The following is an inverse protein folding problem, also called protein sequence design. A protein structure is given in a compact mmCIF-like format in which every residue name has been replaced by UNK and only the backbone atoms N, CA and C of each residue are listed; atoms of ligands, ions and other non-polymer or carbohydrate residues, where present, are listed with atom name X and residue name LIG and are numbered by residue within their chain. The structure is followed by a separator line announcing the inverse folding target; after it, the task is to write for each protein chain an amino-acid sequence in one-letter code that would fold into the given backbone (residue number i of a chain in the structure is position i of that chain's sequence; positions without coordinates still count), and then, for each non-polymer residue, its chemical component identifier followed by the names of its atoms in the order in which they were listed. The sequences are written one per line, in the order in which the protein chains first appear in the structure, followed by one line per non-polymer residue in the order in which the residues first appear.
data_IF_783837831077
#
_entry.id   IF_783837831077
#
_cell.length_a   1.000
_cell.length_b   1.000
_cell.length_c   1.000
_cell.angle_alpha   90.00
_cell.angle_beta   90.00
_cell.angle_gamma   90.00
#
_symmetry.space_group_name_H-M   'P 1'
#
loop_
_entity.id
_entity.type
_entity.pdbx_description
1 polymer ?
#
# COMPACT_ATOMS: atom_id res chain seq x y z
N UNK A 1 -18.42 14.94 24.30
CA UNK A 1 -18.31 15.45 23.17
C UNK A 1 -17.55 16.12 22.21
N UNK A 2 -16.69 16.81 22.48
CA UNK A 2 -15.99 18.15 21.62
C UNK A 2 -14.64 17.10 20.72
N UNK A 3 -14.15 16.09 22.08
CA UNK A 3 -12.90 15.56 21.06
C UNK A 3 -13.18 14.28 20.73
N UNK A 4 -14.47 13.72 20.09
CA UNK A 4 -15.69 12.68 19.39
C UNK A 4 -15.49 13.52 18.52
N UNK A 5 -16.63 14.51 18.27
CA UNK A 5 -16.16 15.61 17.07
C UNK A 5 -15.00 16.08 16.08
N UNK A 6 -14.20 16.59 16.43
CA UNK A 6 -12.99 16.49 16.22
C UNK A 6 -12.35 15.66 15.71
N UNK A 7 -12.46 14.47 16.18
CA UNK A 7 -11.82 12.86 15.34
C UNK A 7 -12.65 12.89 14.52
N UNK A 8 -13.98 13.31 14.62
CA UNK A 8 -14.70 12.86 13.43
C UNK A 8 -14.54 13.38 12.23
N UNK A 9 -14.21 14.86 12.76
CA UNK A 9 -13.97 16.18 11.49
C UNK A 9 -12.84 16.14 11.06
N UNK A 10 -11.75 15.36 11.66
CA UNK A 10 -10.39 15.26 11.28
C UNK A 10 -10.23 13.99 10.46
N UNK A 11 -11.03 12.95 10.53
CA UNK A 11 -11.37 11.80 10.24
C UNK A 11 -11.98 11.83 8.42
N UNK A 12 -12.56 12.95 8.34
CA UNK A 12 -13.65 13.64 7.27
C UNK A 12 -12.51 14.09 6.47
N UNK A 13 -11.11 14.68 6.69
CA UNK A 13 -10.55 14.91 5.36
C UNK A 13 -9.58 14.03 5.49
N UNK A 14 -9.75 12.86 5.44
CA UNK A 14 -8.26 11.64 5.46
C UNK A 14 -8.79 11.09 4.55
N UNK A 15 -7.50 10.91 3.69
CA UNK A 15 -7.42 10.33 1.97
C UNK A 15 -6.42 9.31 2.20
N UNK A 16 -6.49 8.00 1.72
CA UNK A 16 -5.67 7.52 1.27
C UNK A 16 -4.21 7.33 0.84
N UNK A 17 -4.03 8.40 0.28
CA UNK A 17 -3.06 8.69 -0.35
C UNK A 17 -1.87 9.24 1.21
N UNK A 18 -2.56 9.27 2.11
CA UNK A 18 -1.36 9.58 3.72
C UNK A 18 -0.61 8.47 3.86
N UNK A 19 -1.24 7.27 3.47
CA UNK A 19 -0.44 5.99 3.53
C UNK A 19 0.60 6.32 3.03
N UNK A 20 1.35 6.44 1.97
CA UNK A 20 1.98 7.01 1.36
C UNK A 20 3.37 7.41 2.57
N UNK A 21 3.11 8.21 3.41
CA UNK A 21 4.00 8.09 4.31
C UNK A 21 4.65 6.80 5.11
N UNK A 22 3.83 5.96 5.37
CA UNK A 22 4.11 4.49 5.75
C UNK A 22 5.08 3.96 5.11
N UNK A 23 4.78 4.10 3.76
CA UNK A 23 5.27 2.93 2.58
C UNK A 23 6.39 3.72 2.61
N UNK A 24 6.91 5.09 2.65
CA UNK A 24 8.49 5.88 2.50
C UNK A 24 9.17 5.56 3.99
N UNK A 25 8.56 5.35 4.89
CA UNK A 25 9.33 5.15 6.27
C UNK A 25 9.37 4.31 6.26
N UNK A 26 9.00 3.13 6.62
CA UNK A 26 9.02 1.33 6.28
C UNK A 26 10.20 1.13 5.19
N UNK A 27 9.90 1.68 4.29
CA UNK A 27 10.59 1.43 3.01
C UNK A 27 12.10 1.59 3.33
N UNK A 28 12.55 2.70 3.76
CA UNK A 28 13.73 3.52 4.52
C UNK A 28 14.25 2.67 4.95
N UNK A 29 13.29 2.57 6.26
CA UNK A 29 13.87 1.55 7.91
C UNK A 29 14.31 0.15 7.39
N UNK A 30 14.00 -0.13 6.08
CA UNK A 30 14.26 -1.81 5.92
C UNK A 30 15.12 -1.71 5.17
N UNK A 31 15.59 -0.50 4.40
CA UNK A 31 16.52 -0.25 3.73
C UNK A 31 17.74 -0.61 4.53
N UNK A 32 17.89 0.51 5.78
CA UNK A 32 19.12 0.64 6.60
C UNK A 32 19.32 -0.38 7.69
N UNK A 33 18.06 -1.64 7.33
CA UNK A 33 18.42 -2.62 8.61
C UNK A 33 18.67 -3.80 7.55
N UNK A 34 18.46 -3.27 6.18
CA UNK A 34 19.62 -4.29 5.29
C UNK A 34 21.21 -3.43 5.81
N UNK A 35 21.54 -2.80 5.44
CA UNK A 35 22.81 -1.98 5.78
C UNK A 35 23.17 -2.21 7.28
N UNK A 36 22.42 -2.08 7.95
CA UNK A 36 23.21 -2.35 9.35
C UNK A 36 23.50 -4.04 9.51
N UNK A 37 22.82 -5.11 8.21
CA UNK A 37 23.29 -6.43 8.66
C UNK A 37 24.34 -6.69 7.92
N UNK A 38 24.86 -6.11 6.61
CA UNK A 38 25.51 -6.34 5.95
C UNK A 38 26.82 -5.72 6.08
N UNK A 39 26.76 -4.15 6.29
CA UNK A 39 28.13 -3.32 6.56
C UNK A 39 28.32 -2.85 8.16
N UNK A 40 27.35 -3.28 9.07
CA UNK A 40 27.81 -3.25 10.68
C UNK A 40 27.33 -1.94 10.80
N UNK A 41 26.32 -1.04 10.22
CA UNK A 41 25.92 0.99 10.58
C UNK A 41 24.67 -0.13 11.64
N UNK A 42 24.75 1.31 12.56
CA UNK A 42 23.98 1.32 13.47
C UNK A 42 22.32 0.56 13.20
N UNK A 43 21.92 -0.11 13.80
CA UNK A 43 20.43 -1.05 13.78
C UNK A 43 19.38 -0.32 14.66
N UNK A 44 19.68 1.00 14.96
CA UNK A 44 18.48 1.63 15.82
C UNK A 44 18.12 2.53 15.09
N UNK A 45 18.69 3.15 14.08
CA UNK A 45 18.07 4.18 13.17
C UNK A 45 17.24 3.14 12.22
N UNK A 46 17.38 2.06 11.79
CA UNK A 46 16.10 1.39 10.95
C UNK A 46 14.96 1.24 11.72
N UNK A 47 15.34 0.90 12.91
CA UNK A 47 14.06 0.64 14.21
C UNK A 47 13.14 1.69 13.96
N UNK A 48 14.06 3.36 14.36
CA UNK A 48 13.10 4.58 14.44
C UNK A 48 12.48 4.82 13.54
N UNK A 49 12.61 4.18 12.05
CA UNK A 49 12.10 4.63 11.02
C UNK A 49 10.67 3.78 11.07
N UNK A 50 10.73 2.44 11.27
CA UNK A 50 9.62 1.15 11.06
C UNK A 50 9.20 1.58 12.10
N UNK A 51 9.36 1.78 13.72
CA UNK A 51 8.78 1.77 14.67
C UNK A 51 7.83 3.19 14.44
N UNK A 52 7.97 4.63 14.05
CA UNK A 52 7.69 5.80 13.57
C UNK A 52 6.62 5.24 12.23
N UNK A 53 7.12 4.62 11.89
CA UNK A 53 6.34 3.73 10.27
C UNK A 53 4.74 3.37 11.17
N UNK A 54 5.47 2.12 11.89
CA UNK A 54 3.81 1.68 12.49
C UNK A 54 2.98 2.33 13.44
N UNK A 55 3.08 3.19 13.99
CA UNK A 55 3.20 4.21 14.64
C UNK A 55 2.05 5.44 14.06
N UNK A 56 2.70 5.36 12.99
CA UNK A 56 1.52 6.40 12.40
C UNK A 56 0.51 5.44 11.12
N UNK A 57 0.81 4.38 10.85
CA UNK A 57 0.61 3.32 10.14
C UNK A 57 -1.64 3.16 10.91
N UNK A 58 -0.77 2.74 12.19
CA UNK A 58 -2.03 2.29 13.50
C UNK A 58 -2.69 3.61 13.32
N UNK A 59 -1.90 4.88 13.58
CA UNK A 59 -3.24 6.26 13.28
C UNK A 59 -3.86 5.95 12.40
N UNK A 60 -3.53 6.10 11.34
CA UNK A 60 -3.92 6.08 9.73
C UNK A 60 -5.24 5.32 9.94
N UNK A 61 -4.82 3.44 10.28
CA UNK A 61 -6.19 2.47 10.09
C UNK A 61 -7.23 2.87 11.20
N UNK A 62 -6.57 3.93 12.30
CA UNK A 62 -8.11 3.68 13.35
C UNK A 62 -8.72 5.18 12.50
N UNK A 63 -8.28 5.90 11.50
CA UNK A 63 -8.66 7.19 10.98
C UNK A 63 -9.89 6.83 9.99
N UNK A 64 -8.95 5.56 9.68
CA UNK A 64 -10.02 4.84 8.06
C UNK A 64 -10.99 4.37 8.47
N UNK A 65 -11.21 3.50 10.00
CA UNK A 65 -12.11 2.56 10.88
C UNK A 65 -13.14 3.86 11.12
N UNK A 66 -12.41 5.38 11.80
CA UNK A 66 -13.67 6.06 11.79
C UNK A 66 -14.79 6.24 10.59
N UNK A 67 -13.75 6.92 9.57
CA UNK A 67 -14.44 7.20 8.62
C UNK A 67 -15.40 6.47 7.83
N UNK A 68 -14.91 5.32 8.09
CA UNK A 68 -15.67 4.09 7.31
C UNK A 68 -16.99 3.73 7.94
N UNK A 69 -16.93 3.70 9.39
CA UNK A 69 -18.31 3.87 9.96
C UNK A 69 -19.13 5.23 10.09
N UNK A 70 -18.65 6.41 10.38
CA UNK A 70 -19.25 7.64 10.23
C UNK A 70 -19.47 8.39 8.78
N UNK A 71 -18.87 8.13 7.51
CA UNK A 71 -19.18 8.21 6.04
C UNK A 71 -18.71 7.76 5.13
N UNK A 72 -19.34 6.89 4.92
CA UNK A 72 -19.31 5.23 3.63
C UNK A 72 -18.90 5.75 2.25
N UNK A 73 -20.18 6.61 2.62
CA UNK A 73 -20.10 7.15 1.01
C UNK A 73 -18.97 7.95 0.86
N UNK A 74 -18.18 8.08 1.44
CA UNK A 74 -16.89 9.37 0.73
C UNK A 74 -16.27 8.64 0.69
N UNK A 75 -15.60 7.24 0.94
CA UNK A 75 -14.70 6.10 0.96
C UNK A 75 -15.17 5.56 -0.33
N UNK A 76 -16.70 5.04 -0.52
CA UNK A 76 -17.31 4.85 -1.81
C UNK A 76 -16.50 5.45 -2.86
N UNK A 77 -16.75 7.01 -2.90
CA UNK A 77 -16.57 7.82 -3.48
C UNK A 77 -14.83 7.59 -3.65
N UNK A 78 -14.34 8.03 -3.01
CA UNK A 78 -12.77 7.83 -3.37
C UNK A 78 -12.38 6.52 -4.17
N UNK A 79 -13.10 5.05 -3.92
CA UNK A 79 -12.64 3.95 -3.93
C UNK A 79 -12.91 4.31 -5.86
N UNK A 80 -14.13 5.05 -6.28
CA UNK A 80 -15.00 5.05 -7.62
C UNK A 80 -13.63 5.77 -8.36
N UNK A 81 -13.27 6.84 -7.49
CA UNK A 81 -12.92 7.93 -8.31
C UNK A 81 -11.71 7.85 -8.86
N UNK A 82 -11.85 7.86 -10.36
CA UNK A 82 -10.46 7.54 -11.44
C UNK A 82 -8.96 7.50 -11.32
N UNK A 83 -9.01 8.67 -10.62
CA UNK A 83 -7.41 8.47 -10.14
C UNK A 83 -7.29 8.19 -8.34
N UNK A 84 -8.05 9.14 -7.68
CA UNK A 84 -7.86 8.61 -6.32
C UNK A 84 -8.30 6.97 -5.67
N UNK A 85 -9.24 6.66 -6.59
CA UNK A 85 -8.93 5.20 -6.26
C UNK A 85 -7.77 4.46 -6.19
N UNK A 86 -6.93 4.81 -6.98
CA UNK A 86 -5.64 4.19 -6.89
C UNK A 86 -4.88 4.20 -5.87
N UNK A 87 -4.94 5.02 -4.87
CA UNK A 87 -4.11 5.29 -3.28
C UNK A 87 -4.93 4.49 -2.74
N UNK A 88 -5.87 4.22 -2.80
CA UNK A 88 -6.64 3.07 -1.58
C UNK A 88 -5.80 1.98 -1.26
N UNK A 89 -5.24 1.84 -2.63
CA UNK A 89 -4.34 0.33 -2.64
C UNK A 89 -3.00 0.49 -1.44
N UNK A 90 -2.77 1.52 -0.94
CA UNK A 90 -1.46 2.24 -0.03
C UNK A 90 -1.82 1.08 1.36
N UNK A 91 -3.42 0.96 1.58
CA UNK A 91 -3.84 0.54 2.77
C UNK A 91 -3.20 -0.95 3.01
N UNK A 92 -3.75 -1.84 2.56
CA UNK A 92 -3.13 -3.29 2.14
C UNK A 92 -1.73 -3.25 1.77
N UNK A 93 -1.30 -2.10 0.90
CA UNK A 93 0.36 -2.42 0.86
C UNK A 93 1.30 -2.19 2.16
N UNK A 94 0.76 -1.01 2.77
CA UNK A 94 1.46 -0.74 4.20
C UNK A 94 1.09 -1.83 4.87
N UNK A 95 0.15 -2.19 5.03
CA UNK A 95 -0.39 -3.28 6.04
C UNK A 95 0.71 -4.49 5.81
N UNK A 96 0.67 -4.74 4.52
CA UNK A 96 2.35 -5.73 4.28
C UNK A 96 3.31 -5.48 5.30
N UNK A 97 3.60 -3.99 4.63
CA UNK A 97 5.08 -3.53 4.81
C UNK A 97 5.48 -3.67 6.64
N UNK A 98 3.84 -3.19 7.36
CA UNK A 98 4.03 -3.92 8.56
C UNK A 98 4.03 -4.68 9.22
N UNK A 99 3.74 -5.60 8.49
CA UNK A 99 4.27 -7.12 8.62
C UNK A 99 5.51 -7.65 9.04
N UNK A 100 6.27 -7.27 7.52
CA UNK A 100 7.65 -7.43 7.46
C UNK A 100 8.08 -6.80 8.57
N UNK A 101 8.05 -5.47 9.02
CA UNK A 101 8.82 -4.68 9.74
C UNK A 101 8.63 -5.44 10.81
N UNK A 102 7.43 -6.36 11.76
CA UNK A 102 7.36 -6.55 12.39
C UNK A 102 7.45 -8.00 13.08
N UNK A 103 8.15 -8.78 11.57
CA UNK A 103 8.91 -10.07 12.30
C UNK A 103 9.92 -10.38 12.78
N UNK A 104 10.72 -9.99 13.28
CA UNK A 104 11.68 -9.99 14.13
C UNK A 104 11.30 -9.96 15.33
N UNK A 105 9.87 -9.49 15.98
CA UNK A 105 9.38 -9.38 17.14
C UNK A 105 8.18 -10.19 17.63
N UNK A 106 7.39 -10.77 16.64
CA UNK A 106 6.21 -11.57 16.43
C UNK A 106 6.13 -12.51 15.76
N UNK A 107 6.21 -13.76 16.20
CA UNK A 107 5.74 -14.85 15.60
C UNK A 107 4.36 -15.17 14.54
N UNK A 108 3.20 -14.81 15.26
CA UNK A 108 1.93 -15.18 14.63
C UNK A 108 1.63 -13.43 13.74
N UNK A 109 1.17 -12.45 14.56
CA UNK A 109 0.81 -11.56 14.29
C UNK A 109 1.29 -10.50 13.07
N UNK A 110 2.18 -10.58 12.60
CA UNK A 110 3.14 -10.35 11.12
C UNK A 110 2.35 -11.25 9.81
N UNK A 111 2.27 -12.97 10.25
CA UNK A 111 1.74 -13.72 9.20
C UNK A 111 0.18 -13.19 9.23
N UNK A 112 -0.65 -12.96 10.25
CA UNK A 112 -1.80 -12.04 9.99
C UNK A 112 -1.58 -11.17 9.29
N UNK A 113 -1.17 -10.51 9.80
CA UNK A 113 -1.32 -8.91 8.48
C UNK A 113 -0.93 -9.21 7.11
N UNK A 114 -0.04 -9.84 7.38
CA UNK A 114 0.73 -10.24 5.38
C UNK A 114 -0.57 -11.04 4.77
N UNK A 115 -1.11 -11.99 6.02
CA UNK A 115 -2.22 -12.77 4.94
C UNK A 115 -3.76 -11.82 4.52
N UNK A 116 -3.85 -11.04 5.63
CA UNK A 116 -4.88 -9.72 5.22
C UNK A 116 -4.71 -9.19 4.62
N UNK A 117 -3.52 -8.20 4.49
CA UNK A 117 -2.84 -7.38 3.59
C UNK A 117 -3.16 -7.76 1.92
N UNK A 118 -2.39 -9.20 1.81
CA UNK A 118 -2.10 -9.85 0.45
C UNK A 118 -3.29 -10.30 -0.31
N UNK A 119 -4.35 -10.59 0.62
CA UNK A 119 -5.54 -11.05 -0.13
C UNK A 119 -6.74 -9.82 -0.47
N UNK A 120 -6.08 -8.87 0.78
CA UNK A 120 -6.77 -7.28 0.43
C UNK A 120 -6.60 -6.66 -0.99
N UNK A 121 -5.04 -6.38 -0.96
CA UNK A 121 -4.57 -6.50 -2.24
C UNK A 121 -5.01 -7.02 -3.23
N UNK A 122 -5.08 -8.17 -3.39
CA UNK A 122 -5.23 -9.01 -5.04
C UNK A 122 -6.89 -8.97 -5.01
N UNK A 123 -8.15 -8.64 -3.97
CA UNK A 123 -9.24 -8.74 -4.58
C UNK A 123 -9.62 -6.73 -5.14
N UNK A 124 -8.29 -6.04 -4.18
CA UNK A 124 -8.63 -4.86 -4.66
C UNK A 124 -8.51 -4.55 -6.21
N UNK A 125 -7.00 -5.12 -6.52
CA UNK A 125 -6.59 -5.39 -8.06
C UNK A 125 -7.46 -5.68 -9.22
N UNK A 126 -8.18 -6.99 -8.30
CA UNK A 126 -8.85 -7.56 -10.00
C UNK A 126 -10.26 -7.18 -9.72
N UNK A 127 -10.59 -6.17 -8.58
CA UNK A 127 -12.17 -5.35 -8.89
C UNK A 127 -11.75 -3.83 -9.49
N UNK A 128 -10.11 -3.41 -9.16
CA UNK A 128 -9.99 -2.31 -10.39
C UNK A 128 -9.92 -2.39 -11.46
N UNK A 129 -9.23 -3.53 -11.97
CA UNK A 129 -8.72 -3.64 -13.08
C UNK A 129 -9.75 -4.05 -13.99
N UNK A 130 -10.66 -5.17 -13.34
CA UNK A 130 -12.03 -5.27 -14.13
C UNK A 130 -13.04 -4.39 -14.08
N UNK A 131 -12.90 -3.41 -13.20
CA UNK A 131 -13.69 -2.56 -13.81
C UNK A 131 -13.13 -1.20 -15.01
N UNK A 132 -11.50 -1.40 -14.77
CA UNK A 132 -11.23 -0.54 -16.11
C UNK A 132 -11.12 -1.59 -17.70
N UNK A 133 -11.58 -2.35 -17.45
CA UNK A 133 -11.64 -3.10 -18.49
C UNK A 133 -12.62 -3.10 -19.16
N UNK A 134 -14.06 -2.78 -18.53
CA UNK A 134 -15.42 -1.96 -19.18
C UNK A 134 -15.27 -1.20 -20.28
N UNK A 135 -14.24 -0.51 -20.55
CA UNK A 135 -13.91 0.25 -21.26
C UNK A 135 -14.55 1.98 -20.30
N UNK A 136 -14.71 1.77 -19.66
CA UNK A 136 -15.32 3.38 -19.29
C UNK A 136 -14.34 4.09 -18.38
N UNK A 137 -12.86 3.66 -18.66
CA UNK A 137 -11.88 4.57 -18.28
C UNK A 137 -11.30 5.10 -18.46
N UNK A 138 -11.31 6.95 -17.86
CA UNK A 138 -10.95 7.71 -18.36
C UNK A 138 -9.50 7.94 -19.17
N UNK A 139 -8.91 7.79 -20.07
CA UNK A 139 -7.64 8.06 -20.56
C UNK A 139 -6.81 9.16 -19.75
N UNK A 140 -7.30 10.03 -19.60
CA UNK A 140 -6.75 11.11 -18.70
C UNK A 140 -6.64 10.86 -17.59
N UNK A 141 -7.07 9.95 -17.32
CA UNK A 141 -6.87 9.33 -15.43
C UNK A 141 -5.63 8.13 -15.52
N UNK A 142 -4.98 8.23 -17.02
CA UNK A 142 -4.00 6.58 -16.81
C UNK A 142 -2.66 7.52 -16.51
N UNK A 143 -2.38 7.73 -15.00
CA UNK A 143 -1.86 8.48 -14.66
C UNK A 143 -0.82 7.30 -13.82
N UNK A 144 0.69 7.50 -13.13
CA UNK A 144 1.51 6.51 -12.01
C UNK A 144 0.95 6.02 -11.12
N UNK A 145 0.12 6.82 -10.83
CA UNK A 145 -1.01 5.71 -9.70
C UNK A 145 -1.49 4.35 -9.66
N UNK A 146 -1.70 3.92 -11.30
CA UNK A 146 -1.94 2.81 -11.55
C UNK A 146 -0.94 1.64 -11.31
N UNK A 147 0.70 2.16 -10.89
CA UNK A 147 1.81 1.02 -10.49
C UNK A 147 1.18 0.97 -8.82
N UNK A 148 0.27 1.96 -8.28
CA UNK A 148 0.13 0.73 -6.65
C UNK A 148 -0.54 -0.07 -6.42
N UNK A 149 -1.90 -0.17 -7.36
CA UNK A 149 -2.58 -1.85 -7.20
C UNK A 149 -1.93 -3.11 -7.34
N UNK A 150 -1.25 -2.86 -8.83
CA UNK A 150 -0.84 -4.16 -9.67
C UNK A 150 0.51 -4.50 -9.30
N UNK A 151 1.25 -3.49 -9.22
CA UNK A 151 2.71 -3.15 -9.63
C UNK A 151 3.47 -3.30 -8.07
N UNK A 152 3.46 -2.21 -7.69
CA UNK A 152 3.68 -1.97 -5.88
C UNK A 152 3.15 -3.04 -4.73
N UNK A 153 2.01 -3.28 -5.14
CA UNK A 153 1.79 -4.18 -3.94
C UNK A 153 2.03 -5.70 -4.31
N UNK A 154 1.84 -6.56 -5.69
CA UNK A 154 2.18 -7.47 -5.78
C UNK A 154 4.37 -7.70 -5.32
N UNK A 155 4.56 -6.76 -5.73
CA UNK A 155 6.48 -6.82 -5.37
C UNK A 155 6.43 -6.53 -3.87
N UNK A 156 5.62 -5.88 -3.06
CA UNK A 156 5.46 -5.82 -1.87
C UNK A 156 5.38 -7.59 -1.05
N UNK A 157 4.52 -8.06 -1.54
CA UNK A 157 3.65 -9.22 -1.36
C UNK A 157 5.16 -10.31 -1.55
N UNK A 158 5.43 -10.42 -2.94
CA UNK A 158 6.80 -11.03 -3.04
C UNK A 158 7.86 -11.15 -2.38
N UNK A 159 8.02 -9.33 -1.39
CA UNK A 159 9.08 -9.69 -0.51
C UNK A 159 8.84 -9.50 0.49
N UNK A 160 7.62 -9.88 1.65
CA UNK A 160 7.16 -10.58 2.09
C UNK A 160 6.93 -12.06 2.21
N UNK A 161 6.77 -12.57 1.11
CA UNK A 161 6.75 -13.88 0.92
C UNK A 161 8.14 -14.04 0.82
N UNK A 162 9.32 -13.62 0.53
CA UNK A 162 11.23 -13.83 0.88
C UNK A 162 11.19 -13.74 2.16
N UNK A 163 10.29 -12.98 3.48
CA UNK A 163 10.51 -13.13 4.61
C UNK A 163 10.25 -14.09 5.74
N UNK A 164 8.69 -14.72 4.90
CA UNK A 164 8.49 -15.37 5.36
C UNK A 164 8.68 -17.33 4.91
N UNK A 165 9.47 -16.88 3.87
CA UNK A 165 9.87 -18.52 3.38
C UNK A 165 8.82 -19.08 2.58
N UNK A 166 7.57 -18.29 2.33
CA UNK A 166 6.52 -18.61 1.18
C UNK A 166 7.31 -18.75 -0.88
N UNK A 167 8.30 -19.16 -0.64
CA UNK A 167 9.39 -18.73 -2.31
C UNK A 167 8.03 -18.82 -3.13
N UNK A 168 7.71 -20.26 -3.12
CA UNK A 168 6.82 -20.39 -4.55
C UNK A 168 5.79 -19.46 -5.04
N UNK A 169 4.69 -19.15 -3.87
CA UNK A 169 4.06 -17.86 -3.55
C UNK A 169 4.79 -16.44 -3.63
N UNK A 170 5.72 -16.30 -3.28
CA UNK A 170 6.58 -14.97 -3.89
C UNK A 170 7.13 -15.21 -5.08
N UNK A 171 7.48 -16.18 -5.81
CA UNK A 171 7.71 -16.01 -7.04
C UNK A 171 6.43 -15.81 -7.90
N UNK A 172 5.18 -16.08 -7.69
CA UNK A 172 4.13 -15.86 -8.17
C UNK A 172 3.63 -14.52 -8.06
N UNK A 173 3.83 -14.14 -6.65
CA UNK A 173 3.31 -12.18 -6.32
C UNK A 173 4.38 -11.17 -7.35
N UNK A 174 5.41 -11.96 -7.56
CA UNK A 174 6.83 -11.02 -8.52
C UNK A 174 6.59 -11.11 -9.61
N UNK A 175 6.16 -12.40 -10.64
CA UNK A 175 5.95 -12.26 -11.48
C UNK A 175 5.00 -11.55 -12.12
N UNK A 176 3.70 -11.43 -11.33
CA UNK A 176 2.58 -10.83 -11.44
C UNK A 176 3.05 -9.15 -11.45
N UNK A 177 3.75 -8.75 -10.31
CA UNK A 177 4.16 -7.08 -10.68
C UNK A 177 4.81 -6.89 -12.19
N UNK A 178 5.72 -7.83 -12.44
CA UNK A 178 6.61 -7.97 -13.57
C UNK A 178 5.78 -7.76 -14.55
N UNK A 179 4.72 -8.56 -14.75
CA UNK A 179 4.15 -8.62 -15.95
C UNK A 179 2.71 -7.78 -16.21
N UNK A 180 2.73 -6.56 -14.88
CA UNK A 180 1.40 -5.72 -14.75
C UNK A 180 2.59 -4.51 -14.56
N UNK A 181 3.67 -4.41 -14.71
CA UNK A 181 4.63 -3.14 -15.08
C UNK A 181 4.79 -3.00 -16.34
N UNK A 182 5.16 -3.80 -17.06
CA UNK A 182 5.83 -4.12 -18.54
C UNK A 182 3.89 -3.76 -19.33
N UNK A 183 3.15 -4.88 -19.05
CA UNK A 183 1.96 -3.66 -19.27
C UNK A 183 1.43 -1.96 -18.92
N UNK A 184 1.90 -1.90 -18.12
CA UNK A 184 0.90 -0.34 -17.92
C UNK A 184 2.47 0.88 -17.97
N UNK A 185 3.09 0.32 -17.85
CA UNK A 185 4.36 1.41 -18.65
C UNK A 185 4.32 2.06 -20.20
N UNK A 186 4.24 1.40 -21.23
CA UNK A 186 3.91 1.90 -22.33
C UNK A 186 2.51 2.86 -22.12
N UNK A 187 1.53 2.65 -22.06
CA UNK A 187 0.50 3.59 -21.87
C UNK A 187 0.79 4.60 -20.99
N UNK A 188 1.13 4.85 -19.75
CA UNK A 188 1.66 6.01 -18.94
C UNK A 188 2.62 6.85 -19.55
N UNK A 189 3.51 6.18 -19.73
CA UNK A 189 4.66 6.87 -21.14
C UNK A 189 3.77 7.75 -22.26
N UNK A 190 3.23 7.04 -22.74
CA UNK A 190 2.34 7.39 -24.42
C UNK A 190 1.93 8.48 -23.38
N UNK A 191 1.17 8.22 -22.29
CA UNK A 191 0.71 9.83 -21.56
C UNK A 191 0.92 10.82 -20.94
N UNK A 192 2.15 10.74 -20.52
CA UNK A 192 3.42 11.71 -19.91
C UNK A 192 3.73 12.41 -21.39
N UNK A 193 3.98 11.75 -22.44
CA UNK A 193 5.37 12.65 -23.58
C UNK A 193 4.12 12.80 -24.14
N UNK A 194 3.13 12.88 -24.60
CA UNK A 194 1.60 13.32 -25.41
C UNK A 194 1.17 14.64 -24.53
N UNK A 195 2.10 15.78 -24.92
CA UNK A 195 2.06 16.99 -24.55
C UNK A 195 0.63 17.35 -25.75
N UNK A 196 -0.24 17.48 -25.25
CA UNK A 196 -1.25 18.45 -26.14
C UNK A 196 -1.73 16.92 -27.06
#
# INVERSE_FOLDING_TARGET
MILINKIKSLSAQFTSSYFGVVLGMIGTGMAWRYAAQEHGYPFYIGEGFIGIGCAIWLALVLFFLVKFIGNKQSIIDELKHPVAGGFFSLLPATTVLVAIGLNPYFSIMPLILFSVGAIAQLFYACWLVGYQWKGEYPKAATTPVLYLPTVANNFICAMACGVFGLNDLGILFFGAGVFSWLSLEPAILKRVTKRF
#
